data_IF_491117477915
#
_entry.id   IF_491117477915
#
_cell.length_a   1.000
_cell.length_b   1.000
_cell.length_c   1.000
_cell.angle_alpha   90.00
_cell.angle_beta   90.00
_cell.angle_gamma   90.00
#
_symmetry.space_group_name_H-M   'P 1'
#
loop_
_entity.id
_entity.type
_entity.pdbx_description
1 polymer ?
#
# COMPACT_ATOMS: atom_id res chain seq x y z
N UNK A 1 -2.83 -20.22 0.31
CA UNK A 1 -1.52 -19.84 0.63
C UNK A 1 -0.50 -20.99 0.58
N UNK A 2 -1.08 -21.86 -0.16
CA UNK A 2 -0.28 -23.80 -0.01
C UNK A 2 0.05 -24.07 -1.81
N UNK A 3 0.24 -23.20 -2.97
CA UNK A 3 0.16 -23.85 -4.36
C UNK A 3 1.35 -22.54 -4.90
N UNK A 4 2.00 -21.58 -4.07
CA UNK A 4 2.84 -21.21 -4.92
C UNK A 4 4.54 -21.05 -4.61
N UNK A 5 4.45 -22.63 -3.91
CA UNK A 5 5.91 -23.07 -4.01
C UNK A 5 6.71 -23.56 -5.31
N UNK A 6 6.08 -23.94 -6.26
CA UNK A 6 6.51 -24.82 -7.24
C UNK A 6 7.24 -23.80 -8.79
N UNK A 7 7.10 -22.98 -8.94
CA UNK A 7 7.51 -22.11 -9.82
C UNK A 7 9.18 -21.41 -9.43
N UNK A 8 9.24 -20.63 -8.39
CA UNK A 8 10.35 -19.94 -8.07
C UNK A 8 11.21 -20.54 -7.59
N UNK A 9 11.25 -22.53 -6.77
CA UNK A 9 11.91 -23.07 -5.66
C UNK A 9 12.59 -23.91 -6.91
N UNK A 10 12.85 -23.82 -8.20
CA UNK A 10 14.01 -24.40 -8.96
C UNK A 10 15.45 -23.87 -8.53
N UNK A 11 15.46 -22.63 -7.71
CA UNK A 11 16.76 -22.55 -7.09
C UNK A 11 16.54 -22.30 -5.87
N UNK A 12 16.42 -23.20 -4.57
CA UNK A 12 17.35 -22.96 -3.43
C UNK A 12 18.48 -22.80 -3.67
N UNK A 13 18.77 -21.58 -3.39
CA UNK A 13 20.27 -20.75 -4.14
C UNK A 13 20.62 -21.06 -2.66
N UNK A 14 20.80 -21.35 -1.56
CA UNK A 14 21.87 -22.03 -0.78
C UNK A 14 22.94 -20.69 -0.33
N UNK A 15 22.83 -19.79 0.13
CA UNK A 15 23.88 -19.24 0.63
C UNK A 15 25.40 -19.50 0.13
N UNK A 16 26.22 -18.20 0.27
CA UNK A 16 27.47 -19.27 0.51
C UNK A 16 27.81 -20.48 1.57
N UNK A 17 28.69 -21.27 1.62
CA UNK A 17 28.81 -21.72 2.73
C UNK A 17 29.30 -21.27 3.75
N UNK A 18 28.68 -21.35 4.93
CA UNK A 18 28.94 -20.59 6.09
C UNK A 18 30.48 -20.80 6.38
N UNK A 19 31.99 -19.89 6.56
CA UNK A 19 32.89 -20.42 7.23
C UNK A 19 33.02 -19.99 9.09
N UNK A 20 33.61 -21.06 9.66
CA UNK A 20 34.10 -21.11 10.64
C UNK A 20 36.00 -20.58 10.92
N UNK A 21 36.32 -19.43 11.32
CA UNK A 21 35.75 -18.17 10.99
C UNK A 21 35.23 -17.91 9.83
N UNK A 22 34.28 -16.74 10.30
CA UNK A 22 33.47 -16.10 9.08
C UNK A 22 34.41 -15.35 8.04
N UNK A 23 34.20 -15.29 6.82
CA UNK A 23 35.13 -14.71 5.66
C UNK A 23 35.01 -13.43 6.26
N UNK A 24 36.27 -12.81 5.58
CA UNK A 24 36.75 -11.55 5.91
C UNK A 24 36.39 -10.22 5.32
N UNK A 25 35.62 -9.47 5.56
CA UNK A 25 34.81 -8.74 5.46
C UNK A 25 33.57 -8.98 4.10
N UNK A 26 32.68 -10.56 4.64
CA UNK A 26 31.55 -11.19 4.40
C UNK A 26 30.47 -10.63 5.21
N UNK A 27 29.16 -11.53 4.89
CA UNK A 27 28.46 -10.59 5.29
C UNK A 27 27.94 -11.04 6.56
N UNK A 28 28.10 -12.11 7.30
CA UNK A 28 28.31 -12.73 8.56
C UNK A 28 29.46 -11.80 9.57
N UNK A 29 30.73 -11.86 8.84
CA UNK A 29 31.59 -10.53 9.98
C UNK A 29 31.23 -9.45 9.70
N UNK A 30 30.96 -8.71 8.82
CA UNK A 30 30.22 -7.09 8.68
C UNK A 30 28.76 -6.90 9.17
N UNK A 31 27.68 -8.21 9.59
CA UNK A 31 27.16 -7.86 10.73
C UNK A 31 27.30 -8.24 12.31
N UNK A 32 28.17 -8.93 12.50
CA UNK A 32 28.87 -9.20 13.59
C UNK A 32 29.60 -7.98 14.31
N UNK A 33 30.43 -7.85 13.38
CA UNK A 33 31.05 -6.49 13.72
C UNK A 33 30.33 -4.99 14.01
N UNK A 34 29.32 -4.99 13.11
CA UNK A 34 28.28 -4.49 13.85
C UNK A 34 27.36 -4.63 15.28
N UNK A 35 27.14 -5.57 15.18
CA UNK A 35 26.03 -5.81 16.47
C UNK A 35 27.42 -5.69 17.64
N UNK A 36 28.62 -6.09 17.16
CA UNK A 36 29.80 -5.82 18.86
C UNK A 36 30.13 -4.51 19.08
N UNK A 37 30.53 -3.92 18.11
CA UNK A 37 30.52 -2.59 18.01
C UNK A 37 29.27 -2.17 18.93
N UNK A 38 28.06 -1.80 18.21
CA UNK A 38 26.88 -1.21 19.16
C UNK A 38 26.42 -1.52 20.19
N UNK A 39 26.48 -2.91 20.66
CA UNK A 39 25.66 -3.43 21.20
C UNK A 39 27.06 -3.88 22.78
N UNK A 40 28.18 -3.39 22.15
CA UNK A 40 29.64 -3.21 23.43
C UNK A 40 29.20 -2.19 24.81
N UNK A 41 29.33 -3.75 25.86
CA UNK A 41 29.08 -3.19 27.29
C UNK A 41 30.27 -2.29 27.18
N UNK A 42 29.94 -1.06 28.14
CA UNK A 42 31.47 -0.38 28.46
C UNK A 42 30.95 1.05 26.86
N UNK A 43 32.66 1.70 27.34
CA UNK A 43 33.22 2.57 26.14
C UNK A 43 33.24 2.02 25.08
N UNK A 44 32.92 2.88 23.49
CA UNK A 44 33.41 2.17 22.37
C UNK A 44 34.28 3.72 21.87
N UNK A 45 35.36 2.49 21.59
CA UNK A 45 36.56 3.95 21.05
C UNK A 45 36.17 4.22 19.40
N UNK A 46 36.28 5.71 19.00
CA UNK A 46 36.53 6.43 17.74
C UNK A 46 36.43 5.61 16.67
N UNK A 47 37.50 4.95 16.60
CA UNK A 47 38.11 3.77 15.49
C UNK A 47 36.94 3.22 15.47
N UNK A 48 36.02 2.34 16.32
CA UNK A 48 35.15 1.06 16.89
C UNK A 48 34.15 1.84 15.74
N UNK A 49 33.39 3.20 16.02
CA UNK A 49 32.46 3.71 15.64
C UNK A 49 33.09 3.81 14.42
N UNK A 50 34.11 4.38 13.72
CA UNK A 50 34.38 5.10 12.66
C UNK A 50 34.36 3.94 11.39
N UNK A 51 34.24 2.81 11.72
CA UNK A 51 33.95 1.41 10.94
C UNK A 51 32.73 1.02 10.66
N UNK A 52 31.67 1.61 11.18
CA UNK A 52 30.01 1.48 11.06
C UNK A 52 30.09 1.77 9.81
N UNK A 53 29.86 3.35 9.10
CA UNK A 53 29.79 3.31 7.83
C UNK A 53 29.63 2.49 6.62
N UNK A 54 31.01 1.87 6.68
CA UNK A 54 31.94 1.06 5.45
C UNK A 54 31.09 0.00 5.74
N UNK A 55 30.63 -0.44 6.96
CA UNK A 55 30.02 -2.09 7.31
C UNK A 55 28.67 -2.01 7.04
N UNK A 56 28.20 -1.06 7.02
CA UNK A 56 26.40 -1.08 6.60
C UNK A 56 26.37 -0.81 5.23
N UNK A 57 27.32 0.04 4.36
CA UNK A 57 27.45 0.06 3.02
C UNK A 57 27.60 -1.55 2.55
N UNK A 58 29.07 -1.98 2.72
CA UNK A 58 29.32 -3.45 2.65
C UNK A 58 27.95 -4.36 3.06
N UNK A 59 27.30 -4.43 3.72
CA UNK A 59 25.83 -5.45 4.05
C UNK A 59 24.85 -5.02 2.90
N UNK A 60 24.38 -3.49 2.76
CA UNK A 60 23.81 -3.32 1.90
C UNK A 60 24.39 -3.69 0.06
N UNK A 61 25.58 -3.65 -0.08
CA UNK A 61 26.07 -4.43 -1.35
C UNK A 61 26.07 -5.93 -1.56
N UNK A 62 26.26 -6.41 -0.41
CA UNK A 62 26.32 -8.03 -0.26
C UNK A 62 24.84 -8.52 -0.65
N UNK A 63 23.97 -7.60 0.53
CA UNK A 63 22.64 -7.77 0.08
C UNK A 63 22.34 -7.84 -1.23
N UNK A 64 22.62 -6.65 -1.97
CA UNK A 64 22.27 -6.51 -4.02
C UNK A 64 22.47 -7.56 -4.30
N UNK A 65 24.13 -8.18 -4.04
CA UNK A 65 24.78 -9.27 -4.90
C UNK A 65 24.13 -10.26 -4.54
N UNK A 66 23.63 -10.78 -3.47
CA UNK A 66 22.59 -12.03 -2.86
C UNK A 66 21.30 -12.06 -3.86
N UNK A 67 20.83 -10.90 -3.60
CA UNK A 67 19.72 -10.69 -4.36
C UNK A 67 19.58 -10.72 -5.99
N UNK A 68 20.36 -10.15 -6.90
CA UNK A 68 20.65 -10.25 -7.94
C UNK A 68 20.75 -11.65 -8.44
N UNK A 69 21.74 -11.97 -7.66
CA UNK A 69 22.19 -13.73 -8.08
C UNK A 69 20.56 -14.55 -7.81
N UNK A 70 19.86 -14.55 -7.08
CA UNK A 70 18.59 -15.23 -7.32
C UNK A 70 17.54 -14.67 -8.02
N UNK A 71 17.69 -13.51 -9.00
CA UNK A 71 16.63 -13.43 -10.27
C UNK A 71 17.36 -13.44 -11.21
N UNK A 72 18.84 -13.51 -11.37
CA UNK A 72 19.81 -13.75 -12.73
C UNK A 72 20.03 -15.36 -12.39
N UNK A 73 20.00 -15.99 -11.79
CA UNK A 73 20.91 -17.28 -11.17
C UNK A 73 22.33 -17.32 -11.65
N UNK A 74 23.20 -15.45 -12.03
CA UNK A 74 24.33 -16.01 -12.16
C UNK A 74 25.27 -14.97 -10.83
N UNK A 75 25.88 -16.15 -10.43
CA UNK A 75 27.02 -15.97 -9.27
C UNK A 75 27.87 -14.98 -9.74
N UNK A 76 28.17 -13.85 -9.06
CA UNK A 76 29.42 -12.71 -9.57
C UNK A 76 30.56 -13.42 -8.29
N UNK A 77 31.83 -12.30 -8.35
CA UNK A 77 32.91 -13.04 -8.19
C UNK A 77 32.68 -12.69 -6.12
N UNK A 78 32.03 -12.13 -5.88
CA UNK A 78 31.69 -11.37 -4.45
C UNK A 78 30.28 -12.47 -3.92
N UNK A 79 29.35 -13.19 -4.47
CA UNK A 79 29.04 -14.10 -4.15
C UNK A 79 29.31 -15.42 -2.70
N UNK A 80 30.68 -15.12 -2.85
CA UNK A 80 31.47 -15.57 -1.71
C UNK A 80 31.36 -15.73 -0.62
N UNK A 81 31.04 -14.10 -0.42
CA UNK A 81 31.11 -13.12 0.94
C UNK A 81 29.60 -13.08 1.06
N UNK A 82 28.37 -13.73 0.33
CA UNK A 82 26.98 -13.73 0.91
C UNK A 82 26.87 -14.79 1.32
N UNK A 83 27.39 -15.26 2.88
CA UNK A 83 27.98 -16.47 3.77
C UNK A 83 27.00 -16.64 4.87
N UNK A 84 25.99 -15.44 5.34
CA UNK A 84 24.84 -15.95 6.03
C UNK A 84 24.15 -17.21 5.90
N UNK A 85 24.04 -17.62 6.90
CA UNK A 85 22.78 -19.03 6.83
C UNK A 85 21.35 -18.84 6.13
N UNK A 86 20.74 -17.86 7.04
CA UNK A 86 19.29 -16.85 6.80
C UNK A 86 20.01 -15.63 6.09
N UNK A 87 19.07 -14.69 5.29
CA UNK A 87 19.48 -14.02 5.05
C UNK A 87 18.26 -12.50 6.00
N UNK A 88 17.07 -13.43 6.47
CA UNK A 88 15.79 -12.78 7.28
C UNK A 88 16.93 -12.25 9.01
N UNK A 89 18.07 -13.20 9.12
CA UNK A 89 18.70 -13.06 10.40
C UNK A 89 19.83 -11.31 9.94
N UNK A 90 19.59 -11.36 8.89
CA UNK A 90 20.87 -10.06 8.78
C UNK A 90 19.64 -8.30 9.34
N UNK A 91 18.37 -8.89 8.70
CA UNK A 91 17.39 -7.85 9.19
C UNK A 91 17.05 -7.57 10.82
N UNK A 92 17.04 -9.00 11.14
CA UNK A 92 16.61 -9.33 12.80
C UNK A 92 17.46 -8.73 13.38
N UNK A 93 19.16 -8.92 13.12
CA UNK A 93 20.36 -8.30 13.81
C UNK A 93 20.44 -6.67 13.76
N UNK A 94 20.28 -6.24 12.67
CA UNK A 94 20.50 -4.82 12.39
C UNK A 94 19.25 -4.40 12.85
N UNK A 95 17.89 -4.38 13.41
CA UNK A 95 16.98 -4.24 13.53
C UNK A 95 17.36 -4.24 15.34
N UNK A 96 17.76 -4.83 15.97
CA UNK A 96 18.14 -5.39 17.71
C UNK A 96 19.17 -4.19 17.83
N UNK A 97 20.41 -3.62 16.59
CA UNK A 97 21.62 -2.62 16.85
C UNK A 97 20.50 -1.20 16.94
N UNK A 98 19.76 -1.23 15.77
CA UNK A 98 18.51 -0.24 15.75
C UNK A 98 18.22 0.50 16.98
N UNK A 99 17.49 -0.22 17.31
CA UNK A 99 16.45 -0.33 18.64
C UNK A 99 17.29 -0.08 19.74
N UNK A 100 18.82 -0.60 20.08
CA UNK A 100 19.38 0.00 20.97
C UNK A 100 19.86 1.49 20.76
N UNK A 101 20.12 1.52 19.51
CA UNK A 101 20.50 3.30 19.35
C UNK A 101 19.10 3.84 19.96
N UNK A 102 18.52 3.35 19.56
CA UNK A 102 17.16 4.42 19.87
C UNK A 102 16.94 4.05 21.04
N UNK A 103 16.98 3.03 22.01
CA UNK A 103 16.81 3.68 23.62
C UNK A 103 17.70 4.29 24.15
N UNK A 104 19.02 4.70 23.38
CA UNK A 104 20.30 5.24 24.14
C UNK A 104 20.59 6.64 23.43
N UNK A 105 20.11 7.45 23.53
CA UNK A 105 20.33 8.55 22.75
C UNK A 105 22.08 9.18 23.05
N UNK A 106 22.78 8.74 24.15
CA UNK A 106 23.89 9.30 24.45
C UNK A 106 24.68 8.41 23.58
N UNK A 107 24.20 7.16 23.56
CA UNK A 107 25.24 6.51 22.59
C UNK A 107 24.79 6.28 20.45
N UNK A 108 23.75 6.86 20.21
CA UNK A 108 23.43 7.55 19.40
C UNK A 108 24.38 8.67 18.62
N UNK A 109 24.72 9.83 19.60
CA UNK A 109 24.89 11.31 19.65
C UNK A 109 26.81 10.67 19.62
N UNK A 110 27.33 9.68 20.50
CA UNK A 110 28.37 9.22 20.14
C UNK A 110 28.94 8.65 19.22
N UNK A 111 28.29 7.86 18.27
CA UNK A 111 28.39 7.10 17.13
C UNK A 111 28.45 8.26 16.15
N UNK A 112 27.17 9.11 15.87
CA UNK A 112 27.24 10.28 14.75
C UNK A 112 28.42 11.29 15.10
N UNK A 113 28.86 11.62 16.51
CA UNK A 113 30.18 12.36 16.84
C UNK A 113 31.25 11.56 16.28
N UNK A 114 31.36 10.76 16.46
CA UNK A 114 32.74 9.58 16.12
C UNK A 114 32.89 9.12 14.49
N UNK A 115 31.67 9.01 13.78
CA UNK A 115 31.15 8.74 12.39
C UNK A 115 30.09 9.15 11.72
N UNK A 116 30.69 10.16 11.85
CA UNK A 116 29.75 11.63 10.96
C UNK A 116 29.29 10.97 9.34
N UNK A 117 30.19 10.21 9.12
CA UNK A 117 29.47 9.67 7.49
C UNK A 117 28.30 9.07 7.83
N UNK A 118 27.99 8.06 8.52
CA UNK A 118 26.73 7.44 9.14
C UNK A 118 25.68 8.11 9.31
N UNK A 119 26.03 9.82 9.34
CA UNK A 119 24.81 10.37 8.84
C UNK A 119 24.63 10.87 7.69
N UNK A 120 25.53 10.79 6.79
CA UNK A 120 25.23 10.94 5.23
C UNK A 120 24.53 9.01 5.12
N UNK A 121 25.08 8.12 5.32
CA UNK A 121 24.15 7.09 5.11
C UNK A 121 22.44 6.67 5.12
N UNK A 122 22.29 7.13 6.38
CA UNK A 122 21.27 7.05 7.25
C UNK A 122 20.30 8.46 5.82
N UNK A 123 20.71 9.53 6.23
CA UNK A 123 19.60 10.91 5.10
C UNK A 123 20.00 10.91 3.53
N UNK A 124 21.50 10.51 3.44
CA UNK A 124 21.71 11.43 2.28
C UNK A 124 21.87 10.13 1.10
N UNK A 125 22.37 9.09 1.36
CA UNK A 125 22.94 7.91 0.41
C UNK A 125 21.53 7.63 -0.20
N UNK A 126 21.01 6.74 -1.22
CA UNK A 126 20.00 6.50 -2.05
C UNK A 126 19.43 5.27 -1.26
N UNK A 127 18.05 5.11 -1.08
CA UNK A 127 17.76 3.48 -0.66
C UNK A 127 17.84 2.32 -1.79
N UNK A 128 18.23 1.56 -1.63
CA UNK A 128 18.51 0.78 -2.91
C UNK A 128 17.35 -0.26 -2.47
N UNK A 129 16.57 -0.17 -3.79
CA UNK A 129 15.59 -0.83 -3.76
C UNK A 129 15.36 -1.87 -4.71
N UNK A 130 16.52 -2.23 -5.45
CA UNK A 130 16.62 -3.07 -6.36
C UNK A 130 16.67 -2.67 -8.00
N UNK A 131 16.75 -2.54 -9.44
CA UNK A 131 16.47 -2.73 -9.96
C UNK A 131 15.00 -3.39 -10.58
N UNK A 132 14.89 -4.33 -10.24
CA UNK A 132 13.36 -5.45 -10.40
C UNK A 132 12.64 -4.47 -10.20
N UNK A 133 12.56 -4.30 -8.64
CA UNK A 133 11.53 -3.72 -8.12
C UNK A 133 11.29 -1.87 -9.38
N UNK A 134 12.25 -1.32 -9.39
CA UNK A 134 12.51 -0.18 -9.57
C UNK A 134 11.54 -0.54 -11.25
N UNK A 135 11.65 -1.52 -12.07
CA UNK A 135 11.35 -2.39 -13.28
C UNK A 135 9.87 -2.48 -13.15
N UNK A 136 9.58 -3.42 -12.22
CA UNK A 136 8.20 -3.42 -12.07
C UNK A 136 7.39 -2.36 -11.72
N UNK A 137 7.80 -1.88 -10.76
CA UNK A 137 6.86 -0.18 -10.70
C UNK A 137 7.01 0.95 -11.84
N UNK A 138 7.69 0.67 -12.86
CA UNK A 138 7.79 1.82 -13.54
C UNK A 138 6.49 1.02 -15.36
N UNK A 139 6.82 -0.15 -14.88
CA UNK A 139 5.81 -1.22 -15.78
C UNK A 139 4.17 -0.65 -15.26
N UNK A 140 4.22 -0.62 -14.05
CA UNK A 140 2.93 -0.92 -13.21
C UNK A 140 2.43 0.55 -13.46
N UNK A 141 3.39 1.72 -13.48
CA UNK A 141 2.96 2.98 -13.73
C UNK A 141 2.69 3.19 -15.16
N UNK A 142 2.99 2.43 -16.27
CA UNK A 142 3.16 2.53 -17.86
C UNK A 142 1.75 2.26 -18.35
N UNK A 143 1.52 0.87 -17.48
CA UNK A 143 0.34 0.23 -17.30
C UNK A 143 -0.90 1.33 -17.20
N UNK A 144 -1.22 1.70 -15.69
CA UNK A 144 -1.79 2.61 -15.18
C UNK A 144 -2.44 3.69 -16.56
N UNK A 145 -0.92 3.96 -17.07
CA UNK A 145 -1.04 5.50 -17.56
C UNK A 145 -1.53 5.77 -19.15
N UNK A 146 -1.54 3.67 -19.54
CA UNK A 146 -1.92 3.73 -21.01
C UNK A 146 -3.33 3.36 -20.96
N UNK A 147 -4.25 4.27 -21.30
CA UNK A 147 -5.97 3.93 -21.89
C UNK A 147 -6.02 2.93 -22.96
N UNK A 148 -5.15 2.41 -22.99
CA UNK A 148 -5.34 0.61 -24.03
C UNK A 148 -4.57 -0.50 -23.59
N UNK A 149 -3.95 -0.35 -22.17
CA UNK A 149 -3.72 -1.66 -22.27
C UNK A 149 -4.64 -2.76 -21.61
N UNK A 150 -3.96 -3.87 -21.81
CA UNK A 150 -4.96 -4.97 -21.82
C UNK A 150 -4.70 -6.21 -20.62
N UNK A 151 -5.49 -7.20 -20.68
CA UNK A 151 -5.39 -8.54 -19.88
C UNK A 151 -3.76 -8.52 -19.77
N UNK A 152 -3.34 -8.34 -20.59
CA UNK A 152 -2.15 -9.35 -20.78
C UNK A 152 -1.29 -8.55 -20.36
N UNK A 153 -1.22 -6.87 -20.53
CA UNK A 153 -0.07 -6.26 -19.89
C UNK A 153 -0.34 -5.47 -18.25
N UNK A 154 -1.66 -6.33 -18.13
CA UNK A 154 -1.68 -6.33 -16.38
C UNK A 154 -1.24 -7.83 -15.79
N UNK A 155 -1.81 -8.53 -16.40
CA UNK A 155 -1.11 -9.77 -16.27
C UNK A 155 0.29 -9.94 -15.66
N UNK A 156 0.94 -9.10 -16.53
CA UNK A 156 2.61 -9.08 -16.56
C UNK A 156 3.12 -8.08 -15.88
N UNK A 157 2.29 -6.90 -15.49
CA UNK A 157 2.46 -6.12 -14.47
C UNK A 157 2.82 -6.58 -13.32
N UNK A 158 1.35 -7.46 -12.73
CA UNK A 158 0.89 -8.30 -11.65
C UNK A 158 2.36 -9.33 -11.11
N UNK A 159 2.21 -10.26 -12.60
CA UNK A 159 3.23 -11.32 -11.84
C UNK A 159 4.67 -10.68 -11.86
N UNK A 160 4.88 -9.40 -12.51
CA UNK A 160 6.60 -8.91 -12.21
C UNK A 160 6.69 -8.08 -10.61
N UNK A 161 5.43 -7.40 -10.19
CA UNK A 161 5.35 -7.17 -8.74
C UNK A 161 5.30 -8.13 -8.07
N UNK A 162 4.69 -9.21 -8.43
CA UNK A 162 4.88 -10.86 -7.10
C UNK A 162 6.17 -11.50 -7.26
N UNK A 163 6.81 -11.42 -8.57
CA UNK A 163 8.57 -11.67 -8.93
C UNK A 163 9.31 -10.78 -8.18
N UNK A 164 9.27 -9.50 -8.29
CA UNK A 164 9.76 -8.47 -7.43
C UNK A 164 10.17 -8.25 -5.93
N UNK A 165 8.44 -8.79 -5.48
CA UNK A 165 8.27 -8.94 -3.97
C UNK A 165 9.71 -9.97 -3.41
N UNK A 166 10.25 -10.92 -4.02
CA UNK A 166 11.33 -11.40 -3.76
C UNK A 166 12.61 -10.60 -3.50
N UNK A 167 12.78 -9.98 -4.46
CA UNK A 167 13.85 -8.75 -3.68
C UNK A 167 14.08 -8.01 -2.40
N UNK A 168 14.13 -8.59 -1.98
CA UNK A 168 14.00 -8.07 -0.07
C UNK A 168 15.52 -7.62 0.78
N UNK A 169 16.28 -6.99 -0.21
CA UNK A 169 17.42 -6.63 -0.02
C UNK A 169 16.73 -4.98 0.87
N UNK A 170 16.57 -4.20 0.60
CA UNK A 170 15.47 -2.69 1.28
C UNK A 170 15.20 -3.41 2.36
N UNK A 171 14.20 -4.78 2.07
CA UNK A 171 13.60 -4.46 3.75
C UNK A 171 14.79 -4.85 4.92
N UNK A 172 15.68 -6.04 4.55
CA UNK A 172 16.38 -6.25 5.14
C UNK A 172 17.49 -4.85 6.13
N UNK A 173 17.42 -4.13 5.34
CA UNK A 173 17.59 -2.72 5.71
C UNK A 173 16.85 -1.54 6.56
N UNK A 174 15.80 -1.78 6.15
CA UNK A 174 14.38 -1.08 6.41
C UNK A 174 14.85 -1.11 8.03
N UNK A 175 14.66 -2.09 8.74
CA UNK A 175 14.76 -2.11 10.34
C UNK A 175 15.61 -1.29 10.59
N UNK A 176 16.39 -1.09 10.33
CA UNK A 176 18.39 -0.36 11.19
C UNK A 176 17.93 1.11 10.75
N UNK A 177 17.26 1.32 9.51
CA UNK A 177 17.17 2.76 9.16
C UNK A 177 15.81 3.11 9.57
N UNK A 178 14.56 2.55 9.53
CA UNK A 178 13.44 2.80 10.55
C UNK A 178 13.53 3.09 11.87
N UNK A 179 14.68 2.17 12.58
CA UNK A 179 14.91 2.60 14.19
C UNK A 179 15.46 3.75 14.41
N UNK A 180 16.72 3.98 13.72
CA UNK A 180 17.45 5.15 13.68
C UNK A 180 16.69 6.40 13.56
N UNK A 181 15.91 6.47 12.49
CA UNK A 181 14.94 7.61 11.81
C UNK A 181 13.81 7.69 13.11
N UNK A 182 13.15 6.66 13.51
CA UNK A 182 12.56 6.97 14.72
C UNK A 182 13.13 7.58 16.09
N UNK A 183 14.49 7.18 16.05
CA UNK A 183 15.25 7.87 17.41
C UNK A 183 15.55 8.92 17.37
N UNK A 184 15.46 9.94 15.95
CA UNK A 184 15.68 11.66 15.95
C UNK A 184 14.17 11.56 16.41
N UNK A 185 13.40 11.02 16.14
CA UNK A 185 12.01 11.30 16.03
C UNK A 185 11.50 11.56 17.56
N UNK A 186 11.67 10.78 18.16
CA UNK A 186 11.54 10.51 19.81
C UNK A 186 11.96 10.88 20.59
N UNK A 187 13.82 11.70 20.00
CA UNK A 187 14.46 12.20 21.45
C UNK A 187 14.31 13.81 21.58
N UNK A 188 14.55 14.07 22.34
CA UNK A 188 14.75 15.83 22.37
C UNK A 188 15.75 16.52 21.36
N UNK A 189 15.53 17.50 20.75
CA UNK A 189 16.53 18.25 19.95
C UNK A 189 17.63 18.97 20.71
N UNK A 190 19.00 19.39 21.25
CA UNK A 190 19.39 19.78 22.15
C UNK A 190 19.92 21.11 21.70
N UNK A 191 20.07 21.22 19.81
CA UNK A 191 20.80 21.78 19.04
C UNK A 191 20.11 22.14 17.73
N UNK A 192 20.92 23.11 17.14
CA UNK A 192 20.09 23.30 15.83
C UNK A 192 20.55 22.12 14.72
N UNK A 193 21.34 21.72 15.01
CA UNK A 193 22.33 19.93 14.22
C UNK A 193 21.30 19.01 14.54
N UNK A 194 20.57 18.82 15.82
CA UNK A 194 19.36 17.85 16.14
C UNK A 194 17.74 18.35 15.77
N UNK A 195 17.86 19.28 15.40
CA UNK A 195 16.08 20.12 15.03
C UNK A 195 16.55 19.17 13.51
N UNK A 196 17.89 19.83 12.24
CA UNK A 196 18.25 19.54 11.13
C UNK A 196 18.05 18.15 10.95
N UNK A 197 18.38 17.15 11.67
CA UNK A 197 18.42 15.75 11.84
C UNK A 197 16.84 15.53 11.91
N UNK A 198 16.40 15.99 12.81
CA UNK A 198 14.77 15.97 12.89
C UNK A 198 13.60 15.90 11.36
N UNK A 199 14.35 16.94 11.19
CA UNK A 199 13.45 17.47 9.26
C UNK A 199 13.46 16.64 9.05
N UNK A 200 15.14 15.91 8.47
CA UNK A 200 15.72 15.08 7.27
C UNK A 200 15.10 13.75 7.77
N UNK A 201 14.87 12.71 9.26
CA UNK A 201 14.50 12.34 9.76
C UNK A 201 13.02 12.21 9.53
N UNK A 202 12.36 13.28 9.20
CA UNK A 202 10.76 13.13 9.24
C UNK A 202 10.42 13.36 7.81
N UNK A 203 11.31 13.95 6.88
CA UNK A 203 10.93 13.28 5.54
C UNK A 203 11.23 12.21 4.97
N UNK A 204 12.32 11.40 5.20
CA UNK A 204 12.89 10.52 4.96
C UNK A 204 11.83 9.15 5.31
N UNK A 205 11.16 9.40 6.79
CA UNK A 205 10.39 8.01 7.41
C UNK A 205 9.08 8.25 6.13
N UNK A 206 8.52 9.69 5.78
CA UNK A 206 7.19 9.72 5.80
C UNK A 206 7.40 9.47 4.06
N UNK A 207 8.73 9.64 3.24
CA UNK A 207 8.16 9.14 2.09
C UNK A 207 8.62 7.63 2.41
N UNK A 208 9.12 6.56 3.37
CA UNK A 208 9.50 5.89 2.98
C UNK A 208 8.10 4.74 3.38
N UNK A 209 7.21 5.17 4.03
CA UNK A 209 6.02 5.08 4.49
C UNK A 209 4.63 5.26 4.07
N UNK A 210 4.64 6.47 2.95
CA UNK A 210 3.82 7.16 2.33
C UNK A 210 3.65 6.41 0.63
N UNK A 211 4.86 6.66 -0.05
CA UNK A 211 5.31 5.95 -1.29
C UNK A 211 5.01 4.82 -1.72
N UNK A 212 3.80 4.68 -2.64
CA UNK A 212 3.86 3.29 -2.91
C UNK A 212 5.21 1.99 -3.19
N UNK A 213 5.41 2.21 -3.68
CA UNK A 213 7.34 1.64 -4.09
C UNK A 213 7.93 1.56 -2.74
N UNK A 214 7.94 2.28 -2.14
CA UNK A 214 8.61 2.18 -0.76
C UNK A 214 7.87 1.38 -0.15
N UNK A 215 6.99 1.74 0.22
CA UNK A 215 5.72 0.77 1.30
C UNK A 215 5.82 -0.86 0.70
N UNK A 216 5.87 -1.15 -0.39
CA UNK A 216 6.21 -2.30 -0.91
C UNK A 216 7.34 -2.95 -0.93
N UNK A 217 7.90 -2.24 -0.94
CA UNK A 217 9.62 -2.59 -0.42
C UNK A 217 9.58 -2.63 0.92
N UNK A 218 9.21 -2.22 1.90
CA UNK A 218 9.54 -2.22 3.33
C UNK A 218 8.46 -3.05 3.97
N UNK A 219 7.56 -2.76 3.50
CA UNK A 219 6.26 -3.80 4.73
C UNK A 219 6.60 -3.67 5.61
N UNK A 220 6.38 -4.75 6.79
CA UNK A 220 6.33 -4.57 8.08
C UNK A 220 6.96 -4.58 8.68
N UNK A 221 8.45 -4.55 8.18
CA UNK A 221 9.77 -4.24 8.76
C UNK A 221 9.70 -2.55 9.50
N UNK A 222 9.60 -2.28 8.26
CA UNK A 222 8.91 -0.46 8.62
C UNK A 222 8.03 -0.04 9.63
N UNK A 223 6.82 -0.89 9.41
CA UNK A 223 5.72 -0.59 10.24
C UNK A 223 6.54 -1.25 11.87
N UNK A 224 7.16 -2.05 11.92
CA UNK A 224 7.97 -2.98 13.12
C UNK A 224 8.51 -1.42 13.84
N UNK A 225 9.60 -1.43 13.43
CA UNK A 225 10.08 -0.12 13.21
C UNK A 225 9.86 1.45 14.00
N UNK A 226 8.52 1.80 12.98
CA UNK A 226 7.67 2.57 13.44
C UNK A 226 6.81 2.48 14.30
N UNK A 227 6.35 1.24 15.32
CA UNK A 227 5.93 1.20 16.32
C UNK A 227 5.48 2.42 17.69
N UNK A 228 7.01 3.01 17.37
CA UNK A 228 6.77 4.63 19.06
C UNK A 228 6.03 5.62 18.36
N UNK A 229 6.32 5.68 17.14
CA UNK A 229 5.63 6.73 16.47
C UNK A 229 4.10 6.84 16.52
N UNK A 230 3.70 5.52 16.54
CA UNK A 230 2.34 5.19 16.08
C UNK A 230 1.27 5.28 18.00
N UNK A 231 2.45 4.45 18.98
CA UNK A 231 2.08 4.79 20.12
C UNK A 231 2.20 6.01 21.12
N UNK A 232 3.04 6.90 20.52
CA UNK A 232 3.31 8.41 21.23
C UNK A 232 2.79 8.88 20.81
N UNK A 233 1.59 10.11 21.12
CA UNK A 233 0.41 10.95 20.95
C UNK A 233 1.12 12.28 20.19
N UNK A 234 2.21 13.02 20.86
CA UNK A 234 2.92 13.99 20.67
C UNK A 234 3.81 13.43 18.94
N UNK A 235 4.48 12.14 18.64
CA UNK A 235 5.12 12.12 17.93
C UNK A 235 4.09 11.84 16.69
N UNK A 236 3.03 11.16 16.66
CA UNK A 236 1.97 10.98 15.80
C UNK A 236 1.65 11.97 15.28
N UNK A 237 1.20 13.09 15.98
CA UNK A 237 0.61 14.64 15.83
C UNK A 237 1.61 15.15 14.79
N UNK A 238 3.14 15.16 15.06
CA UNK A 238 4.42 15.48 14.09
C UNK A 238 4.31 14.90 13.36
N UNK A 239 4.32 13.44 13.18
CA UNK A 239 4.25 12.70 12.03
C UNK A 239 3.24 13.26 10.79
N UNK A 240 2.20 13.15 11.77
CA UNK A 240 0.49 13.44 10.91
C UNK A 240 0.62 14.75 10.01
N UNK A 241 1.35 15.95 10.76
CA UNK A 241 1.43 17.08 10.21
C UNK A 241 2.52 17.15 9.19
N UNK A 242 3.96 16.06 8.99
CA UNK A 242 4.58 15.74 8.36
C UNK A 242 4.25 15.53 6.56
N UNK A 243 2.74 14.98 7.24
CA UNK A 243 2.40 14.42 5.72
C UNK A 243 2.64 12.60 6.09
N UNK A 244 2.70 11.96 7.27
CA UNK A 244 2.53 10.17 8.01
C UNK A 244 1.01 9.82 7.98
N UNK A 245 0.35 10.97 7.98
CA UNK A 245 -1.28 10.26 7.94
C UNK A 245 -1.48 8.94 7.43
N UNK A 246 -1.00 8.76 5.96
CA UNK A 246 -1.73 8.05 4.98
C UNK A 246 -0.82 6.36 5.71
N UNK A 247 0.13 6.99 5.84
CA UNK A 247 1.35 4.86 6.52
C UNK A 247 0.52 4.31 7.24
N UNK A 248 -0.27 5.47 8.19
CA UNK A 248 -0.99 4.39 9.80
C UNK A 248 -1.95 4.41 9.60
N UNK A 249 -2.87 4.76 7.90
CA UNK A 249 -4.55 4.23 8.02
C UNK A 249 -4.00 2.81 6.88
N UNK A 250 -2.91 2.81 5.95
CA UNK A 250 -2.46 1.95 5.16
C UNK A 250 -1.92 0.67 5.82
N UNK A 251 -0.67 1.09 7.46
CA UNK A 251 -0.66 -0.03 8.01
C UNK A 251 -1.69 -0.69 9.01
N UNK A 252 -3.13 0.40 9.56
CA UNK A 252 -4.02 -0.57 9.95
C UNK A 252 -5.04 -1.27 8.56
N UNK A 253 -4.90 -1.30 7.47
CA UNK A 253 -5.42 -1.94 6.48
C UNK A 253 -4.86 -3.05 6.51
N UNK A 254 -3.45 -3.27 6.10
CA UNK A 254 -2.63 -4.41 5.58
C UNK A 254 -1.57 -5.02 6.72
N UNK A 255 -0.54 -3.96 6.93
CA UNK A 255 -0.10 -4.76 8.34
C UNK A 255 -0.33 -5.59 9.26
N UNK A 256 0.69 -6.24 9.69
CA UNK A 256 0.43 -7.64 11.23
C UNK A 256 0.05 -6.98 12.00
N UNK A 257 0.59 -5.63 12.22
CA UNK A 257 0.14 -4.95 13.84
C UNK A 257 -1.39 -4.40 13.52
N UNK A 258 -2.02 -4.56 12.41
CA UNK A 258 -3.37 -3.88 11.86
C UNK A 258 -4.01 -3.62 13.21
N UNK A 259 -4.61 -4.71 13.98
CA UNK A 259 -5.56 -5.40 15.04
C UNK A 259 -5.20 -4.89 16.43
N UNK A 260 -3.96 -4.40 16.37
CA UNK A 260 -3.20 -3.99 17.57
C UNK A 260 -2.76 -3.03 17.67
N UNK A 261 -1.60 -2.68 17.82
CA UNK A 261 -1.09 -1.23 17.28
C UNK A 261 -2.02 -0.14 16.48
N UNK A 262 -2.02 -0.47 15.42
CA UNK A 262 -2.40 0.26 14.03
C UNK A 262 -4.33 1.03 14.39
N UNK A 263 -4.57 0.04 14.67
CA UNK A 263 -6.20 0.17 15.13
C UNK A 263 -6.49 1.04 16.54
N UNK A 264 -5.27 0.90 17.24
CA UNK A 264 -5.17 1.95 18.74
C UNK A 264 -4.82 3.07 18.81
N UNK A 265 -4.02 3.35 17.58
CA UNK A 265 -3.36 4.44 17.10
C UNK A 265 -4.32 5.63 16.75
N UNK A 266 -5.41 4.22 15.82
CA UNK A 266 -6.46 5.09 14.94
C UNK A 266 -7.69 5.76 15.80
N UNK A 267 -8.10 4.74 17.02
CA UNK A 267 -9.16 5.26 18.15
C UNK A 267 -8.71 6.14 18.96
N UNK A 268 -7.44 5.92 19.17
CA UNK A 268 -7.00 7.60 20.27
C UNK A 268 -6.41 8.80 19.11
N UNK A 269 -6.14 8.56 18.07
CA UNK A 269 -5.61 9.90 17.14
C UNK A 269 -6.19 11.06 17.45
N UNK A 270 -5.54 12.19 18.01
CA UNK A 270 -5.88 13.53 18.56
C UNK A 270 -6.76 14.12 17.10
N UNK A 271 -7.55 14.85 17.27
CA UNK A 271 -8.09 15.72 16.53
C UNK A 271 -6.82 16.49 15.67
N UNK A 272 -5.94 16.55 16.34
CA UNK A 272 -5.18 18.38 16.33
C UNK A 272 -4.13 17.32 14.79
N UNK A 273 -4.31 16.11 14.80
CA UNK A 273 -3.07 15.13 14.01
C UNK A 273 -3.66 15.29 12.43
N UNK A 274 -4.95 16.00 12.16
CA UNK A 274 -5.93 16.19 11.09
C UNK A 274 -5.64 17.51 10.51
N UNK A 275 -4.67 18.17 11.14
CA UNK A 275 -4.27 19.54 10.32
C UNK A 275 -2.95 19.19 9.44
N UNK A 276 -3.03 20.31 8.32
CA UNK A 276 -2.13 20.26 7.50
C UNK A 276 -1.67 19.37 6.71
N UNK A 277 -2.97 18.63 6.34
CA UNK A 277 -2.78 17.38 5.06
C UNK A 277 -2.87 18.09 3.93
N UNK A 278 -1.86 17.59 3.35
CA UNK A 278 -2.21 17.46 1.57
C UNK A 278 -2.92 16.87 1.02
N UNK A 279 -3.27 17.69 -0.39
CA UNK A 279 -4.65 16.82 -1.20
C UNK A 279 -3.96 15.54 -1.54
N UNK A 280 -2.21 15.20 -1.61
CA UNK A 280 -2.11 13.90 -1.96
C UNK A 280 -1.82 12.92 -0.56
N UNK A 281 -2.12 13.70 0.91
CA UNK A 281 -2.02 12.90 2.27
C UNK A 281 -2.91 12.47 2.03
N UNK A 282 -4.56 13.81 1.73
CA UNK A 282 -5.79 13.06 1.90
C UNK A 282 -6.26 11.94 0.97
N UNK A 283 -5.28 11.86 -0.04
CA UNK A 283 -6.24 10.70 -1.35
C UNK A 283 -5.42 9.69 -1.07
N UNK A 284 -3.63 9.44 -0.30
CA UNK A 284 -3.66 8.58 0.34
C UNK A 284 -4.41 7.64 1.52
N UNK A 285 -4.74 8.68 2.63
CA UNK A 285 -6.03 8.02 3.73
C UNK A 285 -7.08 7.73 3.25
N UNK A 286 -7.72 8.46 2.16
CA UNK A 286 -8.99 7.31 1.32
C UNK A 286 -8.57 6.20 0.50
N UNK A 287 -7.43 5.80 -0.28
CA UNK A 287 -6.75 4.68 -0.31
C UNK A 287 -7.10 4.13 0.85
N UNK A 288 -5.73 4.04 1.61
CA UNK A 288 -6.52 2.79 2.54
C UNK A 288 -7.71 2.37 3.42
N UNK A 289 -8.46 3.65 3.60
CA UNK A 289 -10.03 3.44 3.44
C UNK A 289 -10.47 2.25 2.28
N UNK A 290 -10.22 2.56 1.06
CA UNK A 290 -10.58 1.23 0.31
C UNK A 290 -10.63 0.24 1.01
N UNK A 291 -9.41 0.28 0.70
CA UNK A 291 -8.77 -1.59 1.34
C UNK A 291 -8.63 -1.92 2.39
N UNK A 292 -8.90 -1.11 3.54
CA UNK A 292 -9.62 -1.52 4.33
C UNK A 292 -11.52 -2.04 4.35
N UNK A 293 -11.55 -1.19 3.71
CA UNK A 293 -13.60 -1.95 3.49
C UNK A 293 -12.97 -3.14 2.73
N UNK A 294 -12.34 -3.04 1.53
CA UNK A 294 -12.08 -4.67 1.12
C UNK A 294 -11.91 -5.68 1.81
N UNK A 295 -11.01 -5.40 2.93
CA UNK A 295 -10.56 -6.48 3.83
C UNK A 295 -11.46 -6.79 4.51
N UNK A 296 -12.15 -5.99 4.92
CA UNK A 296 -13.33 -6.04 6.49
C UNK A 296 -14.64 -6.49 6.01
N UNK A 297 -15.01 -5.87 4.86
CA UNK A 297 -16.47 -5.54 4.24
C UNK A 297 -17.41 -4.31 4.71
N UNK A 298 -17.97 -4.25 4.38
CA UNK A 298 -18.81 -3.11 4.21
C UNK A 298 -19.49 -2.45 5.79
N UNK A 299 -19.66 -3.56 6.54
CA UNK A 299 -19.35 -3.45 7.61
C UNK A 299 -18.38 -2.17 8.47
N UNK A 300 -17.62 -2.90 7.97
CA UNK A 300 -16.23 -1.60 8.87
C UNK A 300 -16.88 0.00 8.52
N UNK A 301 -17.87 -0.02 7.25
CA UNK A 301 -18.06 1.59 7.05
C UNK A 301 -18.94 2.26 7.98
N UNK A 302 -19.65 1.20 9.03
CA UNK A 302 -20.60 1.95 9.97
C UNK A 302 -19.64 1.92 11.14
N UNK A 303 -18.42 1.72 11.33
CA UNK A 303 -17.65 1.85 12.84
C UNK A 303 -17.69 3.32 13.26
N UNK A 304 -17.29 3.33 14.28
CA UNK A 304 -16.99 4.65 14.97
C UNK A 304 -15.85 5.34 14.20
N UNK A 305 -14.53 4.50 13.79
CA UNK A 305 -13.31 5.15 14.19
C UNK A 305 -13.27 5.43 12.25
N UNK A 306 -14.02 4.88 11.16
CA UNK A 306 -14.41 5.17 9.49
C UNK A 306 -15.31 6.31 9.87
N UNK A 307 -15.94 6.51 10.91
CA UNK A 307 -16.98 7.96 11.14
C UNK A 307 -16.28 9.24 11.21
N UNK A 308 -15.41 8.97 12.13
CA UNK A 308 -14.80 10.08 12.65
C UNK A 308 -13.68 10.45 11.62
N UNK A 309 -12.94 9.55 10.66
CA UNK A 309 -12.33 9.86 9.76
C UNK A 309 -12.37 10.71 8.80
N UNK A 310 -13.88 10.05 8.06
CA UNK A 310 -14.66 10.85 6.90
C UNK A 310 -14.98 12.64 7.99
N UNK A 311 -15.52 12.35 9.39
CA UNK A 311 -16.03 13.87 9.55
C UNK A 311 -15.07 14.75 9.84
N UNK A 312 -13.39 14.37 10.62
CA UNK A 312 -12.68 14.73 10.42
C UNK A 312 -11.95 15.48 8.86
N UNK A 313 -11.54 14.57 8.43
CA UNK A 313 -11.32 15.24 6.26
C UNK A 313 -12.46 16.58 5.87
N UNK A 314 -13.98 15.66 6.10
CA UNK A 314 -14.72 17.36 5.41
C UNK A 314 -15.31 18.41 6.60
N UNK A 315 -14.81 18.07 7.71
CA UNK A 315 -14.94 19.34 8.24
C UNK A 315 -13.96 20.34 8.33
N UNK A 316 -12.64 19.65 7.81
CA UNK A 316 -11.48 20.72 8.01
C UNK A 316 -11.41 20.92 6.47
N UNK A 317 -11.19 20.10 5.53
CA UNK A 317 -11.06 19.99 3.73
C UNK A 317 -12.43 19.94 2.61
N UNK A 318 -13.49 20.15 3.34
CA UNK A 318 -14.95 20.19 2.66
C UNK A 318 -15.14 18.78 1.82
N UNK A 319 -15.52 19.60 0.36
CA UNK A 319 -16.25 18.47 -0.38
C UNK A 319 -15.13 18.39 -1.11
N UNK A 320 -13.90 18.59 -1.18
CA UNK A 320 -13.02 18.75 -2.33
C UNK A 320 -12.25 17.20 -2.63
N UNK A 321 -11.60 16.57 -1.07
CA UNK A 321 -10.67 15.37 -1.10
C UNK A 321 -12.22 14.06 -1.49
N UNK A 322 -13.26 14.57 -1.44
CA UNK A 322 -14.05 13.18 -1.44
C UNK A 322 -14.56 13.51 -3.12
N UNK A 323 -14.21 14.65 -3.55
CA UNK A 323 -14.50 14.70 -5.53
C UNK A 323 -13.21 14.41 -6.05
N UNK A 324 -11.97 14.51 -5.64
CA UNK A 324 -10.96 13.78 -5.90
C UNK A 324 -10.65 12.46 -6.02
N UNK A 325 -11.22 11.77 -4.21
CA UNK A 325 -11.39 10.49 -4.22
C UNK A 325 -12.54 9.31 -4.78
N UNK A 326 -13.44 10.48 -5.47
CA UNK A 326 -14.64 9.22 -6.25
C UNK A 326 -13.88 8.48 -7.64
N UNK A 327 -13.24 8.37 -7.85
CA UNK A 327 -12.67 7.83 -8.61
C UNK A 327 -10.94 7.14 -8.38
N UNK A 328 -11.41 6.65 -7.40
CA UNK A 328 -10.32 6.19 -6.53
C UNK A 328 -10.51 4.23 -6.68
N UNK A 329 -11.57 4.20 -6.82
CA UNK A 329 -11.96 2.59 -6.39
C UNK A 329 -13.82 2.32 -7.35
N UNK A 330 -13.28 1.74 -8.61
CA UNK A 330 -14.40 1.53 -9.54
C UNK A 330 -15.63 0.05 -8.75
N UNK A 331 -14.70 -0.70 -7.61
CA UNK A 331 -15.45 -1.59 -6.76
C UNK A 331 -15.89 -1.10 -5.58
N UNK A 332 -15.31 -0.25 -4.60
CA UNK A 332 -15.74 0.58 -3.83
C UNK A 332 -16.49 2.28 -4.10
N UNK A 333 -17.05 2.18 -4.44
CA UNK A 333 -17.34 3.51 -4.76
C UNK A 333 -18.36 4.32 -3.94
N UNK A 334 -17.65 3.87 -2.40
CA UNK A 334 -18.14 4.70 -1.43
C UNK A 334 -17.87 6.48 -1.18
N UNK A 335 -16.67 6.58 -1.76
CA UNK A 335 -15.66 8.20 -1.95
C UNK A 335 -17.21 8.94 -3.53
N UNK A 336 -16.83 8.56 -4.33
CA UNK A 336 -18.30 8.57 -5.20
C UNK A 336 -19.38 8.55 -4.78
N UNK A 337 -20.48 7.81 -3.69
CA UNK A 337 -21.49 8.10 -2.92
C UNK A 337 -21.47 8.78 -2.40
N UNK A 338 -20.14 9.28 -1.51
CA UNK A 338 -20.45 10.24 -0.28
C UNK A 338 -20.39 11.60 -1.03
N UNK A 339 -18.95 12.01 -2.17
CA UNK A 339 -19.75 12.69 -2.66
C UNK A 339 -20.85 13.93 -3.41
N UNK A 340 -21.38 12.91 -3.97
CA UNK A 340 -22.88 12.97 -4.43
C UNK A 340 -24.01 13.72 -3.49
N UNK A 341 -23.96 12.54 -2.03
CA UNK A 341 -24.55 13.38 -1.17
C UNK A 341 -24.09 14.52 -0.29
N UNK A 342 -23.28 14.59 -0.22
CA UNK A 342 -22.74 15.62 0.60
C UNK A 342 -22.80 16.74 -0.23
N UNK A 343 -22.34 16.92 -1.33
CA UNK A 343 -22.53 17.74 -2.63
C UNK A 343 -24.16 18.70 -2.65
N UNK A 344 -25.22 17.76 -2.33
CA UNK A 344 -26.60 17.50 -2.21
C UNK A 344 -26.70 18.79 -1.64
N UNK A 345 -26.06 18.05 0.12
CA UNK A 345 -26.84 19.10 1.46
C UNK A 345 -25.59 19.22 2.22
N UNK A 346 -24.75 20.12 2.05
CA UNK A 346 -23.43 20.45 2.41
C UNK A 346 -23.86 20.50 4.37
N UNK A 347 -24.51 21.18 4.63
CA UNK A 347 -25.20 21.98 6.02
C UNK A 347 -25.37 20.53 6.67
N UNK A 348 -25.66 19.80 6.44
CA UNK A 348 -25.93 18.23 7.62
C UNK A 348 -25.25 17.55 7.84
N UNK A 349 -24.30 18.31 7.94
CA UNK A 349 -22.92 16.94 8.25
C UNK A 349 -21.96 17.31 8.80
N UNK A 350 -22.38 18.15 9.74
CA UNK A 350 -21.66 19.19 10.94
C UNK A 350 -20.70 18.32 11.98
N UNK A 351 -21.65 17.09 12.41
CA UNK A 351 -21.44 16.32 13.49
C UNK A 351 -20.92 15.15 13.09
N UNK A 352 -20.17 14.06 13.96
CA UNK A 352 -20.21 12.29 13.38
C UNK A 352 -21.17 11.83 13.69
N UNK A 353 -21.79 11.71 14.27
CA UNK A 353 -22.95 11.14 14.53
C UNK A 353 -24.09 11.18 13.75
N UNK A 354 -23.94 12.44 12.56
CA UNK A 354 -24.47 12.51 11.65
C UNK A 354 -24.72 11.85 10.30
N UNK A 355 -23.13 11.30 10.03
CA UNK A 355 -22.30 10.43 8.88
C UNK A 355 -22.48 8.92 9.01
N UNK A 356 -23.27 8.12 10.53
CA UNK A 356 -23.49 7.05 10.23
C UNK A 356 -24.76 6.80 9.79
N UNK A 357 -26.01 7.82 9.64
CA UNK A 357 -27.03 7.31 8.70
C UNK A 357 -26.94 6.91 7.45
N UNK A 358 -25.99 8.33 6.97
CA UNK A 358 -25.50 8.32 5.55
C UNK A 358 -24.65 7.02 5.30
N UNK A 359 -23.60 6.54 6.37
CA UNK A 359 -23.25 5.61 5.60
C UNK A 359 -24.08 4.12 6.24
N UNK A 360 -25.16 3.73 6.40
CA UNK A 360 -25.79 3.03 6.63
C UNK A 360 -26.36 2.76 5.29
N UNK A 361 -26.85 4.25 4.42
CA UNK A 361 -27.67 4.30 3.17
C UNK A 361 -26.35 3.59 2.29
N UNK A 362 -25.65 3.38 2.45
CA UNK A 362 -24.00 3.16 1.41
C UNK A 362 -24.48 1.68 1.43
N UNK A 363 -24.09 1.19 2.20
CA UNK A 363 -24.79 -0.61 2.45
C UNK A 363 -25.66 -0.86 2.11
N UNK A 364 -26.93 -0.10 1.86
CA UNK A 364 -28.05 -0.27 0.88
C UNK A 364 -28.23 -0.01 -0.24
N UNK A 365 -27.23 0.43 -0.96
CA UNK A 365 -27.21 0.79 -2.03
C UNK A 365 -27.04 -0.70 -3.04
N UNK A 366 -27.96 -1.14 -3.80
CA UNK A 366 -27.72 -2.24 -4.25
C UNK A 366 -27.15 -2.74 -4.72
N UNK A 367 -26.29 -3.97 -5.51
CA UNK A 367 -25.54 -4.14 -6.15
C UNK A 367 -25.44 -3.87 -7.60
N UNK A 368 -26.49 -3.89 -8.64
CA UNK A 368 -26.24 -3.55 -9.79
C UNK A 368 -26.65 -1.85 -9.66
N UNK A 369 -26.93 -1.04 -9.05
CA UNK A 369 -26.66 0.36 -8.75
C UNK A 369 -25.07 0.82 -8.38
N UNK A 370 -24.50 -0.65 -7.75
CA UNK A 370 -22.75 -0.27 -7.57
C UNK A 370 -22.25 -0.47 -8.52
N UNK A 371 -22.28 -1.87 -9.01
CA UNK A 371 -22.00 -2.18 -10.44
C UNK A 371 -21.67 -1.09 -11.56
N UNK A 372 -23.09 -0.47 -11.58
CA UNK A 372 -23.44 0.79 -12.77
C UNK A 372 -22.63 1.88 -12.82
N UNK A 373 -22.16 2.18 -11.43
CA UNK A 373 -21.73 3.59 -11.20
C UNK A 373 -20.40 3.34 -10.94
N UNK A 374 -19.49 2.26 -10.87
CA UNK A 374 -18.55 1.21 -10.93
C UNK A 374 -18.29 1.52 -12.60
N UNK A 375 -18.77 0.72 -13.16
CA UNK A 375 -19.14 1.60 -14.31
C UNK A 375 -18.55 2.58 -15.55
N UNK A 376 -19.42 3.42 -14.82
CA UNK A 376 -19.04 4.73 -15.07
C UNK A 376 -17.88 5.54 -15.14
N UNK A 377 -17.11 5.09 -14.10
CA UNK A 377 -15.97 5.65 -13.28
C UNK A 377 -15.08 5.18 -14.15
N UNK A 378 -15.09 3.74 -14.78
CA UNK A 378 -13.85 3.06 -15.12
C UNK A 378 -13.43 3.41 -16.22
N UNK A 379 -11.44 3.61 -16.41
CA UNK A 379 -10.82 4.16 -17.65
C UNK A 379 -11.91 3.10 -18.95
N UNK A 380 -11.07 3.41 -20.24
CA UNK A 380 -11.63 2.77 -21.36
C UNK A 380 -11.37 1.55 -21.53
N UNK A 381 -10.05 1.11 -21.37
CA UNK A 381 -9.80 -0.26 -20.96
C UNK A 381 -10.28 -0.98 -19.79
N UNK A 382 -10.31 0.11 -18.70
CA UNK A 382 -10.65 -0.81 -17.35
C UNK A 382 -12.41 -1.57 -17.88
N UNK A 383 -13.26 -0.99 -19.02
CA UNK A 383 -14.44 -1.55 -19.40
C UNK A 383 -14.27 -2.76 -19.91
N UNK A 384 -12.85 -2.35 -20.94
CA UNK A 384 -12.51 -3.85 -21.96
C UNK A 384 -12.55 -4.75 -21.08
N UNK A 385 -11.55 -5.03 -20.17
CA UNK A 385 -11.15 -5.83 -19.42
C UNK A 385 -12.64 -6.69 -18.37
N UNK A 386 -13.35 -5.31 -17.61
CA UNK A 386 -14.60 -6.06 -17.07
C UNK A 386 -15.32 -6.60 -17.77
N UNK A 387 -15.26 -6.32 -19.11
CA UNK A 387 -16.19 -7.47 -19.91
C UNK A 387 -16.57 -8.27 -20.02
N UNK A 388 -16.24 -9.55 -19.42
CA UNK A 388 -15.86 -10.71 -18.95
C UNK A 388 -17.11 -11.03 -17.71
N UNK A 389 -16.40 -9.86 -17.12
CA UNK A 389 -16.63 -10.08 -15.30
C UNK A 389 -18.04 -10.32 -15.32
N UNK A 390 -18.54 -11.22 -14.56
CA UNK A 390 -19.64 -11.65 -14.06
C UNK A 390 -20.90 -10.89 -13.19
N UNK A 391 -21.22 -9.36 -14.22
CA UNK A 391 -22.52 -8.74 -13.69
C UNK A 391 -22.16 -7.35 -14.04
N UNK A 392 -21.01 -7.02 -14.56
CA UNK A 392 -20.70 -5.68 -14.73
C UNK A 392 -22.00 -5.75 -16.46
N UNK A 393 -22.95 -4.43 -16.38
CA UNK A 393 -23.79 -4.50 -17.66
C UNK A 393 -24.66 -5.09 -17.41
N UNK A 394 -24.80 -6.70 -17.81
CA UNK A 394 -25.97 -7.47 -18.05
C UNK A 394 -25.57 -8.89 -17.46
N UNK A 395 -26.29 -9.15 -16.59
CA UNK A 395 -26.46 -10.76 -15.86
C UNK A 395 -27.02 -11.83 -16.48
N UNK A 396 -27.22 -12.22 -17.77
CA UNK A 396 -27.58 -13.20 -18.22
C UNK A 396 -26.12 -13.17 -18.99
N UNK A 397 -26.10 -14.44 -18.91
CA UNK A 397 -24.46 -15.22 -19.24
C UNK A 397 -24.42 -15.46 -20.72
N UNK A 398 -25.53 -15.86 -21.46
CA UNK A 398 -25.55 -15.61 -22.82
C UNK A 398 -25.86 -14.41 -23.65
N UNK A 399 -25.94 -13.78 -22.51
CA UNK A 399 -26.23 -11.74 -23.09
C UNK A 399 -25.44 -11.68 -24.88
N UNK A 400 -26.36 -11.52 -26.07
CA UNK A 400 -25.69 -11.18 -27.50
C UNK A 400 -24.95 -10.10 -27.53
N UNK A 401 -25.14 -8.86 -26.67
CA UNK A 401 -24.27 -8.06 -26.49
C UNK A 401 -23.11 -7.93 -25.98
N UNK A 402 -22.90 -8.83 -24.88
CA UNK A 402 -21.91 -9.08 -24.34
C UNK A 402 -20.85 -10.02 -25.55
N UNK A 403 -21.51 -11.06 -26.39
CA UNK A 403 -21.12 -11.65 -27.03
C UNK A 403 -20.14 -10.59 -28.05
N UNK A 404 -21.32 -9.64 -28.60
CA UNK A 404 -20.80 -8.55 -29.82
C UNK A 404 -19.51 -8.33 -29.53
N UNK A 405 -20.00 -7.73 -27.92
CA UNK A 405 -18.35 -6.42 -27.14
C UNK A 405 -17.21 -7.86 -27.28
N UNK A 406 -17.46 -8.66 -26.82
CA UNK A 406 -16.05 -9.72 -26.90
C UNK A 406 -15.48 -9.68 -28.41
N UNK A 407 -16.32 -9.92 -29.01
CA UNK A 407 -15.92 -10.17 -30.64
C UNK A 407 -14.66 -8.67 -31.37
N UNK A 408 -15.66 -7.36 -31.07
CA UNK A 408 -15.20 -6.78 -31.13
C UNK A 408 -12.99 -6.22 -30.01
N UNK A 409 -13.81 -6.69 -29.04
CA UNK A 409 -12.77 -6.79 -27.99
C UNK A 409 -11.08 -7.33 -28.65
N UNK A 410 -11.76 -8.74 -29.28
CA UNK A 410 -10.37 -9.43 -30.13
C UNK A 410 -10.26 -8.80 -30.87
N UNK A 411 -10.91 -8.13 -31.70
CA UNK A 411 -10.72 -7.02 -33.29
C UNK A 411 -9.83 -5.90 -32.82
N UNK A 412 -9.85 -5.41 -31.69
CA UNK A 412 -9.11 -4.49 -31.55
C UNK A 412 -7.62 -4.58 -32.02
N UNK A 413 -7.15 -3.36 -31.71
CA UNK A 413 -5.50 -2.79 -32.50
C UNK A 413 -5.37 -2.06 -31.84
N UNK A 414 -4.05 -1.70 -31.09
CA UNK A 414 -3.59 -0.74 -30.18
C UNK A 414 -3.04 0.29 -31.19
N UNK A 415 -3.59 1.37 -30.60
CA UNK A 415 -3.59 2.88 -31.22
C UNK A 415 -5.03 2.94 -32.46
N UNK A 416 -5.76 2.54 -32.28
CA UNK A 416 -6.95 2.26 -33.08
C UNK A 416 -8.38 2.78 -32.54
N UNK A 417 -8.47 3.63 -32.22
CA UNK A 417 -9.78 3.85 -31.41
C UNK A 417 -10.87 4.03 -32.15
N UNK A 418 -12.27 3.50 -31.87
CA UNK A 418 -13.58 3.32 -32.61
C UNK A 418 -14.23 3.75 -31.24
N UNK A 419 -14.85 5.23 -31.64
CA UNK A 419 -15.36 6.11 -30.17
C UNK A 419 -17.14 5.19 -30.70
N UNK A 420 -17.44 5.20 -31.99
CA UNK A 420 -18.24 4.17 -31.73
C UNK A 420 -18.63 2.80 -30.79
N UNK A 421 -17.78 2.38 -31.07
CA UNK A 421 -17.54 1.27 -30.21
C UNK A 421 -17.51 1.45 -29.19
N UNK A 422 -16.92 2.15 -28.42
CA UNK A 422 -16.55 2.68 -27.05
C UNK A 422 -17.77 3.35 -26.33
N UNK A 423 -18.71 4.55 -27.07
CA UNK A 423 -19.80 4.48 -26.69
C UNK A 423 -20.87 3.53 -26.37
N UNK A 424 -20.79 2.98 -27.35
CA UNK A 424 -21.53 1.45 -27.26
C UNK A 424 -21.18 0.64 -26.17
N UNK A 425 -19.50 0.77 -25.76
CA UNK A 425 -19.22 -0.25 -24.67
C UNK A 425 -19.67 0.64 -23.50
N UNK A 426 -19.72 1.86 -23.08
CA UNK A 426 -19.96 2.30 -21.85
C UNK A 426 -21.52 2.54 -21.62
N UNK A 427 -22.47 2.85 -23.02
CA UNK A 427 -23.98 2.48 -22.59
C UNK A 427 -23.99 1.00 -22.06
N UNK A 428 -23.49 -0.13 -22.91
CA UNK A 428 -24.01 -1.02 -22.55
C UNK A 428 -24.12 -1.46 -21.05
N UNK A 429 -22.95 -0.74 -20.11
CA UNK A 429 -23.10 -1.18 -18.61
C UNK A 429 -23.45 0.03 -17.80
N UNK A 430 -23.20 1.47 -18.43
CA UNK A 430 -23.87 2.41 -17.82
C UNK A 430 -25.49 2.83 -17.95
N UNK A 431 -26.14 2.09 -18.89
CA UNK A 431 -27.57 2.40 -19.08
C UNK A 431 -28.74 1.09 -18.96
N UNK A 432 -27.48 -0.25 -18.44
CA UNK A 432 -27.84 -0.47 -17.70
C UNK A 432 -28.71 -0.57 -17.15
N UNK A 433 -30.32 -1.84 -16.99
CA UNK A 433 -31.30 -1.42 -15.98
C UNK A 433 -31.31 -3.00 -15.11
N UNK A 434 -31.22 -2.18 -13.60
CA UNK A 434 -31.89 -2.87 -12.11
C UNK A 434 -32.78 -4.31 -12.29
N UNK A 435 -32.92 -5.05 -11.99
CA UNK A 435 -34.43 -5.67 -11.51
C UNK A 435 -35.03 -5.36 -10.66
N UNK A 436 -36.07 -4.62 -11.16
CA UNK A 436 -36.90 -4.28 -10.46
C UNK A 436 -37.61 -4.74 -9.00
N UNK A 437 -37.58 -5.66 -9.10
CA UNK A 437 -37.63 -6.11 -7.74
C UNK A 437 -35.96 -6.99 -6.51
N UNK A 438 -35.48 -6.90 -7.10
CA UNK A 438 -34.06 -6.89 -6.07
C UNK A 438 -33.60 -5.95 -6.33
N UNK A 439 -33.25 -5.49 -7.64
CA UNK A 439 -32.20 -4.31 -7.88
C UNK A 439 -30.90 -5.10 -7.69
N UNK A 440 -30.40 -6.20 -7.28
CA UNK A 440 -29.07 -7.05 -7.01
C UNK A 440 -28.49 -7.20 -8.54
N UNK A 441 -29.05 -7.55 -9.40
CA UNK A 441 -28.78 -7.55 -10.64
C UNK A 441 -29.52 -7.12 -11.88
N UNK A 442 -28.52 -6.24 -13.07
CA UNK A 442 -28.79 -5.36 -14.03
C UNK A 442 -28.80 -5.91 -15.33
N UNK A 443 -29.27 -5.92 -16.16
CA UNK A 443 -29.61 -6.11 -17.50
C UNK A 443 -29.71 -5.44 -19.00
N UNK A 444 -28.58 -5.59 -19.73
CA UNK A 444 -28.95 -4.61 -21.01
C UNK A 444 -30.44 -4.34 -21.67
N UNK A 445 -31.48 -5.08 -21.60
CA UNK A 445 -32.74 -4.98 -21.69
C UNK A 445 -33.73 -6.02 -21.18
N UNK A 446 -34.96 -5.83 -21.48
CA UNK A 446 -35.79 -6.99 -21.19
C UNK A 446 -35.66 -8.40 -21.58
N UNK A 447 -35.73 -8.59 -22.52
CA UNK A 447 -34.98 -9.31 -23.60
C UNK A 447 -34.65 -10.67 -22.48
N UNK A 448 -32.74 -9.84 -22.52
CA UNK A 448 -31.73 -10.68 -21.02
C UNK A 448 -32.53 -10.73 -19.77
N UNK A 449 -33.58 -9.79 -19.12
CA UNK A 449 -33.98 -10.27 -18.21
C UNK A 449 -34.65 -11.50 -18.38
N UNK A 450 -35.81 -11.59 -19.16
CA UNK A 450 -36.35 -12.62 -19.17
C UNK A 450 -36.16 -14.23 -19.47
N UNK A 451 -35.11 -14.08 -20.47
CA UNK A 451 -33.92 -14.97 -20.79
C UNK A 451 -33.08 -15.70 -19.44
N UNK A 452 -32.80 -14.75 -18.90
CA UNK A 452 -32.09 -15.43 -17.37
C UNK A 452 -33.13 -15.87 -16.13
N UNK A 453 -34.66 -14.78 -16.12
CA UNK A 453 -35.44 -15.48 -15.19
C UNK A 453 -35.28 -16.25 -14.72
N UNK A 454 -35.25 -17.76 -15.71
CA UNK A 454 -35.36 -19.43 -15.06
C UNK A 454 -33.75 -19.71 -14.22
N UNK A 455 -33.12 -18.79 -14.07
CA UNK A 455 -31.59 -19.19 -12.94
C UNK A 455 -32.02 -18.16 -11.92
N UNK A 456 -32.56 -16.81 -12.35
CA UNK A 456 -32.19 -15.66 -11.55
C UNK A 456 -33.51 -15.56 -10.40
N UNK A 457 -34.75 -16.29 -10.74
CA UNK A 457 -36.13 -16.15 -9.96
C UNK A 457 -35.68 -16.39 -8.35
N UNK A 458 -34.85 -17.79 -8.17
CA UNK A 458 -34.33 -18.34 -6.99
C UNK A 458 -33.10 -17.89 -6.25
N UNK A 459 -32.08 -16.56 -6.52
CA UNK A 459 -31.74 -15.70 -6.44
C UNK A 459 -32.52 -14.16 -5.99
N UNK A 460 -33.72 -13.57 -6.87
CA UNK A 460 -34.02 -12.85 -6.86
C UNK A 460 -34.70 -12.92 -5.73
N UNK A 461 -35.97 -13.57 -5.46
CA UNK A 461 -36.61 -13.52 -3.93
C UNK A 461 -35.51 -13.37 -2.46
N UNK A 462 -34.26 -14.14 -2.42
CA UNK A 462 -33.08 -13.91 -1.66
C UNK A 462 -32.78 -12.24 -1.46
N UNK A 463 -32.23 -12.04 -2.84
CA UNK A 463 -31.49 -10.18 -2.83
C UNK A 463 -32.78 -9.37 -2.26
N UNK A 464 -34.16 -10.14 -2.80
CA UNK A 464 -35.02 -8.64 -2.67
C UNK A 464 -35.76 -8.43 -0.91
N UNK A 465 -35.46 -9.74 -0.34
CA UNK A 465 -35.55 -9.96 1.45
C UNK A 465 -34.86 -9.00 2.13
N UNK A 466 -33.63 -8.95 1.30
CA UNK A 466 -31.89 -7.83 1.98
C UNK A 466 -32.69 -6.24 1.73
N UNK A 467 -34.27 -6.19 1.24
CA UNK A 467 -34.59 -4.96 1.57
C UNK A 467 -33.64 -3.50 1.24
N UNK A 468 -32.54 -3.67 0.02
CA UNK A 468 -31.68 -3.01 -0.65
C UNK A 468 -32.47 -2.18 -1.82
N UNK A 469 -32.97 -0.31 -1.35
CA UNK A 469 -33.28 -0.06 -2.19
C UNK A 469 -32.43 1.87 -2.40
N UNK A 470 -31.37 1.88 -1.42
CA UNK A 470 -30.58 3.22 -1.53
C UNK A 470 -30.05 3.27 -3.26
N UNK A 471 -30.72 4.32 -3.56
CA UNK A 471 -30.39 5.44 -5.18
C UNK A 471 -28.48 6.06 -4.91
N UNK A 472 -28.42 6.55 -5.60
CA UNK A 472 -27.00 7.47 -5.26
C UNK A 472 -27.46 9.17 -6.21
#
# INVERSE_FOLDING_TARGET
>A
MQSISASLSKGTLKGAPLLDPPIATGLTESVNKIYDIVLKHGPVSREEWGQLPALFRRIRHLLRVYYDTLFTNRKTVEFKFCDMKDMSDVGLKLHECGLFLQLSPSRLSACLSSAPDLETFIFDDPIDLGRWRLEAAAIEQAVKADPEADDDDRERALELEDNSGNDLAAYQLSFFLGDVLVAFMINPANDNKDKARQAKAMGRLVMMSTTPLYRLAFGDALTDAMRPVYWTPKVLVRFSHGGGLPALVEDWAESTLKDGLCKTAMEKLPGKAWAHQTPESLLGIMRGLIRKLEFEGHDFAETPIFVNILHQIYSRYGLEPFERASHLSDFEIIFYFLHRRLSKKPEKFQSAHEWLPLLKKYRNVPGATRKRHGWMILTISGRWDLLAMCGCGCGYAECPETSALLRLKEARVRGKRDPVVEDRLFQWGGASKACARCKAASYCGAACQKADWKRHKSECAAEAAKNKNEEI
#
